data_IF_002428998856
#
_entry.id   IF_002428998856
#
_cell.length_a   1.000
_cell.length_b   1.000
_cell.length_c   1.000
_cell.angle_alpha   90.00
_cell.angle_beta   90.00
_cell.angle_gamma   90.00
#
_symmetry.space_group_name_H-M   'P 1'
#
loop_
_entity.id
_entity.type
_entity.pdbx_description
1 polymer ?
#
# COMPACT_ATOMS: atom_id res chain seq x y z
N UNK A 1 -15.46 -5.50 4.74
CA UNK A 1 -15.39 -6.55 4.11
C UNK A 1 -15.88 -6.92 3.29
N UNK A 2 -16.34 -7.89 1.93
CA UNK A 2 -17.56 -8.06 1.01
C UNK A 2 -18.57 -8.04 1.42
N UNK A 3 -18.63 -9.01 2.64
CA UNK A 3 -19.75 -9.40 2.74
C UNK A 3 -20.54 -7.74 3.83
N UNK A 4 -19.65 -6.63 4.12
CA UNK A 4 -20.54 -5.84 4.63
C UNK A 4 -20.85 -4.60 3.42
N UNK A 5 -19.80 -5.03 2.23
CA UNK A 5 -20.59 -4.27 0.80
C UNK A 5 -21.88 -5.24 0.04
N UNK A 6 -22.10 -6.19 0.84
CA UNK A 6 -23.08 -7.26 -0.17
C UNK A 6 -24.46 -6.41 0.68
N UNK A 7 -24.03 -6.11 2.43
CA UNK A 7 -25.21 -5.20 3.12
C UNK A 7 -25.73 -4.15 2.73
N UNK A 8 -24.85 -3.10 2.02
CA UNK A 8 -24.97 -1.60 2.20
C UNK A 8 -25.40 -2.06 0.21
N UNK A 9 -25.23 -3.04 -0.20
CA UNK A 9 -25.70 -3.04 -1.61
C UNK A 9 -27.31 -3.15 -1.33
N UNK A 10 -27.63 -4.58 -0.71
CA UNK A 10 -29.44 -4.64 -0.44
C UNK A 10 -29.91 -3.75 0.14
N UNK A 11 -28.87 -2.94 0.92
CA UNK A 11 -29.87 -2.19 1.55
C UNK A 11 -29.54 -0.86 1.14
N UNK A 12 -29.54 -0.72 -0.36
CA UNK A 12 -29.38 0.47 -1.43
C UNK A 12 -28.60 1.43 -0.97
N UNK A 13 -27.94 1.77 0.36
CA UNK A 13 -26.86 2.49 0.65
C UNK A 13 -26.17 3.16 -0.43
N UNK A 14 -25.66 4.73 -0.01
CA UNK A 14 -25.05 5.16 -0.75
C UNK A 14 -23.47 4.45 -1.01
N UNK A 15 -22.75 3.90 -2.39
CA UNK A 15 -21.69 3.18 -1.84
C UNK A 15 -20.00 4.35 -2.54
N UNK A 16 -19.20 4.08 -1.88
CA UNK A 16 -18.06 4.91 -1.89
C UNK A 16 -17.62 4.53 -3.63
N UNK A 17 -16.77 5.37 -4.13
CA UNK A 17 -15.92 5.75 -5.76
C UNK A 17 -15.24 4.30 -6.28
N UNK A 18 -14.93 3.51 -5.11
CA UNK A 18 -14.36 2.42 -5.64
C UNK A 18 -14.92 0.92 -4.51
N UNK A 19 -16.12 1.19 -4.59
CA UNK A 19 -17.18 0.02 -4.17
C UNK A 19 -16.68 -1.44 -4.44
N UNK A 20 -15.87 -2.36 -3.55
CA UNK A 20 -15.61 -3.44 -4.25
C UNK A 20 -14.18 -3.96 -4.96
N UNK A 21 -13.58 -2.50 -5.31
CA UNK A 21 -12.25 -3.19 -5.83
C UNK A 21 -11.15 -3.31 -5.19
N UNK A 22 -10.50 -3.75 -5.49
CA UNK A 22 -9.41 -5.29 -4.04
C UNK A 22 -8.27 -4.19 -4.62
N UNK A 23 -7.68 -4.05 -3.01
CA UNK A 23 -6.62 -2.66 -3.28
C UNK A 23 -5.56 -3.88 -1.89
N UNK A 24 -3.93 -3.75 -2.17
CA UNK A 24 -3.36 -3.88 -1.12
C UNK A 24 -2.78 -2.69 -0.75
N UNK A 25 -2.44 -3.08 0.68
CA UNK A 25 -2.13 -1.97 1.51
C UNK A 25 -0.34 -2.28 2.30
N UNK A 26 0.78 -1.52 2.23
CA UNK A 26 1.71 -2.03 1.81
C UNK A 26 2.39 -2.17 3.69
N UNK A 27 3.14 -3.46 3.91
CA UNK A 27 3.18 -3.77 5.51
C UNK A 27 3.44 -2.50 6.45
N UNK A 28 4.05 -1.42 6.25
CA UNK A 28 4.84 -0.41 6.78
C UNK A 28 3.74 0.55 7.24
N UNK A 29 2.34 0.52 7.11
CA UNK A 29 1.09 1.15 7.01
C UNK A 29 0.46 0.68 8.08
N UNK A 30 -0.23 0.92 8.84
CA UNK A 30 -1.25 0.39 10.29
C UNK A 30 -2.49 0.21 9.78
N UNK A 31 -3.48 -0.90 9.51
CA UNK A 31 -4.59 -1.55 9.54
C UNK A 31 -5.00 -2.21 10.75
N UNK A 32 -5.73 -1.77 11.23
CA UNK A 32 -6.57 -2.19 12.50
C UNK A 32 -6.59 -3.82 13.05
N UNK A 33 -5.79 -4.65 13.55
CA UNK A 33 -5.62 -6.23 13.51
C UNK A 33 -4.68 -6.57 13.19
N UNK A 34 -4.68 -6.00 12.34
CA UNK A 34 -3.05 -6.35 11.73
C UNK A 34 -1.09 -5.85 12.34
N UNK A 35 -0.57 -6.69 11.83
CA UNK A 35 1.25 -6.02 12.14
C UNK A 35 1.67 -5.28 11.77
N UNK A 36 2.19 -4.61 12.12
CA UNK A 36 2.61 -2.99 11.16
C UNK A 36 4.17 -3.74 11.21
N UNK A 37 4.56 -4.71 10.37
CA UNK A 37 6.37 -5.32 10.57
C UNK A 37 7.21 -4.54 10.12
N UNK A 38 6.76 -3.53 9.09
CA UNK A 38 7.92 -3.12 8.33
C UNK A 38 8.89 -3.97 7.55
N UNK A 39 9.19 -5.01 7.41
CA UNK A 39 9.59 -6.35 7.42
C UNK A 39 10.98 -6.57 8.50
N UNK A 40 10.31 -6.49 9.59
CA UNK A 40 11.58 -6.68 10.56
C UNK A 40 10.69 -7.48 11.68
N UNK A 41 11.28 -8.57 11.88
CA UNK A 41 10.94 -9.52 13.38
C UNK A 41 11.19 -9.11 14.41
N UNK A 42 11.68 -7.84 14.81
CA UNK A 42 11.28 -7.77 16.18
C UNK A 42 9.80 -6.92 16.08
N UNK A 43 9.47 -6.85 14.81
CA UNK A 43 7.74 -5.99 14.79
C UNK A 43 6.62 -6.94 14.38
N UNK A 44 7.42 -8.41 14.37
CA UNK A 44 6.34 -9.53 13.66
C UNK A 44 4.80 -9.38 15.02
N UNK A 45 4.84 -9.18 16.00
CA UNK A 45 3.85 -8.68 16.86
C UNK A 45 3.02 -7.25 17.16
N UNK A 46 3.84 -6.50 15.88
CA UNK A 46 2.96 -5.09 16.59
C UNK A 46 1.52 -4.79 15.80
N UNK A 47 0.47 -5.31 16.64
CA UNK A 47 -0.51 -5.26 15.93
C UNK A 47 -1.12 -3.59 16.22
N UNK A 48 -1.58 -3.11 14.98
CA UNK A 48 -2.28 -1.99 14.97
C UNK A 48 -3.46 -1.37 15.71
N UNK A 49 -3.68 -0.76 16.43
CA UNK A 49 -5.18 -0.57 17.17
C UNK A 49 -5.55 0.36 16.61
N UNK A 50 -5.38 1.06 15.35
CA UNK A 50 -6.13 2.20 14.38
C UNK A 50 -5.50 1.69 13.29
N UNK A 51 -6.12 2.05 12.50
CA UNK A 51 -6.23 2.23 11.37
C UNK A 51 -5.33 3.29 10.72
N UNK A 52 -4.34 3.63 10.02
CA UNK A 52 -3.84 4.82 9.27
C UNK A 52 -5.05 5.59 8.92
N UNK A 53 -4.97 7.09 8.70
CA UNK A 53 -5.92 7.98 7.70
C UNK A 53 -5.91 7.33 6.27
N UNK A 54 -5.08 7.10 5.68
CA UNK A 54 -5.01 6.73 4.37
C UNK A 54 -5.39 5.52 4.17
N UNK A 55 -5.35 4.29 5.24
CA UNK A 55 -6.79 3.21 5.19
C UNK A 55 -8.12 3.20 5.72
N UNK A 56 -8.28 4.22 6.46
CA UNK A 56 -9.63 4.94 6.55
C UNK A 56 -9.97 5.55 5.12
N UNK A 57 -9.59 6.53 4.80
CA UNK A 57 -9.82 6.43 3.74
C UNK A 57 -10.61 5.77 2.09
N UNK A 58 -9.18 4.31 2.12
CA UNK A 58 -9.58 3.66 1.32
C UNK A 58 -11.01 2.80 1.77
N UNK A 59 -11.19 2.51 3.32
CA UNK A 59 -12.14 2.19 3.72
C UNK A 59 -13.62 2.77 3.45
N UNK A 60 -13.60 4.04 3.39
CA UNK A 60 -15.02 5.38 3.43
C UNK A 60 -15.00 4.96 1.56
N UNK A 61 -13.71 4.35 0.59
CA UNK A 61 -14.13 4.74 -0.81
C UNK A 61 -14.88 3.07 -0.84
N UNK A 62 -15.59 2.37 -0.03
CA UNK A 62 -15.49 1.21 0.19
C UNK A 62 -15.00 0.24 -0.96
N UNK A 63 -13.40 0.09 -0.53
CA UNK A 63 -12.28 -0.85 -1.17
C UNK A 63 -12.94 -2.27 -0.27
N UNK A 64 -12.11 -2.60 -0.95
CA UNK A 64 -11.72 -4.77 -0.79
C UNK A 64 -10.06 -4.32 -0.45
N UNK A 65 -9.64 -4.07 1.05
CA UNK A 65 -8.37 -4.36 1.13
C UNK A 65 -8.37 -5.75 1.59
N UNK A 66 -7.64 -6.60 0.43
CA UNK A 66 -7.13 -7.86 0.08
C UNK A 66 -6.06 -8.60 1.08
N UNK A 67 -4.92 -7.39 1.37
CA UNK A 67 -3.85 -8.24 2.00
C UNK A 67 -2.75 -6.80 2.25
N UNK A 68 -1.80 -6.94 2.96
CA UNK A 68 -0.69 -6.44 3.36
C UNK A 68 0.71 -7.15 2.36
N UNK A 69 1.39 -6.31 1.57
CA UNK A 69 2.18 -6.04 0.97
C UNK A 69 3.83 -6.16 1.37
N UNK A 70 4.79 -7.15 1.26
CA UNK A 70 5.84 -7.03 1.49
C UNK A 70 6.96 -5.63 1.36
N UNK A 71 7.73 -5.46 1.95
CA UNK A 71 8.83 -4.50 1.90
C UNK A 71 10.17 -4.96 2.40
N UNK A 72 10.95 -4.20 2.02
CA UNK A 72 12.61 -4.70 3.42
C UNK A 72 12.33 -4.38 4.37
N UNK A 73 13.44 -4.67 4.97
CA UNK A 73 13.81 -4.17 6.65
C UNK A 73 13.75 -2.79 6.53
N UNK A 74 13.07 -2.05 7.56
CA UNK A 74 12.66 -0.70 7.22
C UNK A 74 12.42 0.08 5.99
N UNK A 75 11.81 -0.65 4.82
CA UNK A 75 11.69 -0.05 3.55
C UNK A 75 12.33 1.07 3.31
N UNK A 76 13.99 0.97 3.18
CA UNK A 76 14.41 1.34 2.47
C UNK A 76 15.46 1.21 1.98
N UNK A 77 16.04 -0.43 1.32
CA UNK A 77 16.13 -0.72 0.23
C UNK A 77 15.15 -1.15 -1.15
N UNK A 78 15.75 -0.92 -2.13
CA UNK A 78 15.38 -1.31 -3.64
C UNK A 78 15.51 -2.57 -3.95
N UNK A 79 15.05 -3.30 -3.19
CA UNK A 79 14.98 -5.22 -3.14
C UNK A 79 14.72 -5.34 -2.17
N UNK A 80 12.86 -5.87 -2.45
CA UNK A 80 12.17 -6.23 -1.88
C UNK A 80 12.03 -7.33 -0.90
N UNK A 81 13.12 -7.59 -0.24
CA UNK A 81 13.12 -8.77 1.18
C UNK A 81 13.69 -8.39 2.20
N UNK A 82 13.35 -9.65 2.98
CA UNK A 82 13.41 -9.58 4.09
C UNK A 82 13.30 -10.79 5.08
N UNK A 83 13.88 -11.19 6.07
CA UNK A 83 14.02 -12.44 7.34
C UNK A 83 12.43 -12.49 7.64
N UNK A 84 11.62 -12.26 7.49
CA UNK A 84 10.21 -12.26 8.09
C UNK A 84 9.25 -12.69 7.08
N UNK A 85 8.82 -12.27 5.83
CA UNK A 85 7.78 -12.26 4.85
C UNK A 85 8.70 -12.57 3.69
N UNK A 86 10.10 -12.92 3.88
CA UNK A 86 10.83 -13.57 2.10
C UNK A 86 11.40 -13.14 1.09
N UNK A 87 11.30 -13.26 0.34
CA UNK A 87 11.45 -12.61 -0.86
C UNK A 87 10.46 -12.40 -2.00
N UNK A 88 9.84 -10.95 -2.45
CA UNK A 88 9.63 -10.87 -3.51
C UNK A 88 9.77 -11.07 -4.62
N UNK A 89 9.55 -11.68 -5.27
CA UNK A 89 9.94 -11.77 -6.83
C UNK A 89 9.55 -11.15 -7.76
N UNK A 90 9.58 -10.41 -8.87
CA UNK A 90 9.64 -9.95 -10.29
C UNK A 90 8.34 -11.01 -11.01
N UNK A 91 7.04 -10.33 -10.73
CA UNK A 91 6.09 -11.58 -11.83
C UNK A 91 6.14 -11.22 -13.18
N UNK A 92 7.04 -10.66 -14.08
CA UNK A 92 7.78 -10.93 -15.58
C UNK A 92 9.19 -12.11 -15.76
N UNK A 93 9.71 -11.92 -14.48
CA UNK A 93 10.70 -13.00 -15.16
C UNK A 93 11.12 -13.09 -12.82
N UNK A 94 11.53 -14.25 -12.59
CA UNK A 94 11.86 -14.08 -11.12
C UNK A 94 13.33 -13.87 -11.02
N UNK A 95 14.15 -13.92 -11.89
CA UNK A 95 16.03 -13.69 -11.67
C UNK A 95 16.12 -12.12 -11.62
N UNK A 96 14.86 -11.34 -12.01
CA UNK A 96 15.18 -9.72 -12.06
C UNK A 96 14.28 -9.70 -10.64
N UNK A 97 14.76 -8.06 -10.03
CA UNK A 97 14.22 -7.35 -8.85
C UNK A 97 12.17 -6.87 -9.23
N UNK A 98 11.49 -7.08 -8.26
CA UNK A 98 10.46 -5.93 -8.28
C UNK A 98 10.82 -4.64 -7.71
N UNK A 99 11.49 -4.55 -7.57
CA UNK A 99 11.97 -3.08 -7.32
C UNK A 99 11.72 -3.14 -5.60
N UNK A 100 12.13 -1.97 -4.73
CA UNK A 100 11.69 -1.93 -3.85
C UNK A 100 11.41 -0.28 -3.21
N UNK A 101 11.04 0.23 -2.36
CA UNK A 101 10.65 -0.50 -1.10
C UNK A 101 8.87 -0.92 -0.75
N UNK A 102 8.74 -0.39 -2.10
CA UNK A 102 6.99 -1.19 -2.25
C UNK A 102 6.86 -2.14 -3.71
N UNK A 103 8.23 -2.93 -3.33
CA UNK A 103 7.94 -4.00 -4.52
C UNK A 103 6.72 -5.18 -4.71
N UNK A 104 7.02 -5.67 -2.99
CA UNK A 104 5.40 -6.28 -3.07
C UNK A 104 4.37 -5.42 -3.71
N UNK A 105 3.90 -4.67 -3.13
CA UNK A 105 2.75 -3.65 -4.32
C UNK A 105 2.81 -3.93 -5.37
N UNK A 106 4.24 -3.52 -5.92
CA UNK A 106 4.04 -3.54 -7.03
C UNK A 106 4.04 -4.55 -8.15
N UNK A 107 4.61 -5.81 -7.48
CA UNK A 107 4.16 -7.25 -7.91
C UNK A 107 2.58 -7.84 -7.72
N UNK A 108 2.20 -7.32 -6.58
CA UNK A 108 0.80 -7.75 -6.22
C UNK A 108 -0.19 -7.49 -7.40
N UNK A 109 0.04 -5.63 -7.91
CA UNK A 109 -0.58 -5.31 -8.93
C UNK A 109 -0.18 -5.66 -10.03
N UNK A 110 0.84 -5.89 -10.29
CA UNK A 110 1.67 -6.10 -11.68
C UNK A 110 0.69 -7.64 -12.28
N UNK A 111 0.69 -8.84 -11.00
CA UNK A 111 -0.39 -9.96 -10.91
C UNK A 111 -1.63 -10.08 -10.72
N UNK A 112 -2.08 -9.16 -11.21
CA UNK A 112 -3.79 -8.83 -10.66
C UNK A 112 -4.44 -9.20 -9.40
N UNK A 113 -3.16 -9.31 -8.47
CA UNK A 113 -3.89 -9.73 -7.21
C UNK A 113 -4.66 -8.27 -6.21
N UNK A 114 -4.35 -7.60 -6.96
CA UNK A 114 -5.44 -6.03 -6.23
C UNK A 114 -5.28 -5.28 -7.62
N UNK A 115 -6.17 -4.91 -7.96
CA UNK A 115 -6.40 -3.46 -8.82
C UNK A 115 -5.52 -2.01 -8.57
N UNK A 116 -5.59 -1.31 -7.30
CA UNK A 116 -5.00 -0.52 -6.95
C UNK A 116 -3.66 -1.03 -5.71
N UNK A 117 -2.34 -0.97 -5.74
CA UNK A 117 -1.62 -1.32 -4.53
C UNK A 117 -1.29 0.38 -3.84
N UNK A 118 -1.11 0.50 -2.67
CA UNK A 118 -0.89 1.52 -1.75
C UNK A 118 1.00 1.01 -1.65
N UNK A 119 1.26 1.94 -1.84
CA UNK A 119 2.93 2.19 -1.22
C UNK A 119 3.44 3.60 -0.40
N UNK A 120 4.73 3.79 -0.29
CA UNK A 120 5.04 4.76 0.23
C UNK A 120 6.91 5.16 -0.66
N UNK A 121 6.89 6.11 -0.67
CA UNK A 121 8.15 6.95 -1.38
C UNK A 121 8.97 7.93 -0.88
N UNK A 122 10.05 7.92 -0.17
CA UNK A 122 10.89 8.65 -0.39
C UNK A 122 12.07 9.00 -1.18
N UNK A 123 12.61 8.33 -1.47
CA UNK A 123 13.99 7.78 -2.52
C UNK A 123 13.48 7.21 -4.20
N UNK A 124 12.05 6.87 -4.34
CA UNK A 124 12.10 6.48 -5.46
C UNK A 124 10.68 5.00 -5.39
N UNK A 125 10.50 4.74 -4.26
CA UNK A 125 9.73 3.63 -3.29
C UNK A 125 8.93 3.07 -3.56
N UNK A 126 8.14 4.15 -4.41
CA UNK A 126 6.73 3.48 -5.55
C UNK A 126 7.04 3.49 -6.86
N UNK A 127 8.29 4.54 -7.52
CA UNK A 127 8.46 5.01 -8.78
C UNK A 127 8.93 3.81 -9.24
N UNK A 128 10.05 3.53 -8.51
CA UNK A 128 11.03 2.12 -9.12
C UNK A 128 10.26 0.93 -9.06
N UNK A 129 9.67 0.22 -8.06
CA UNK A 129 9.28 -0.87 -8.01
C UNK A 129 8.01 -0.94 -9.48
N UNK A 130 7.44 0.44 -9.58
CA UNK A 130 6.22 0.08 -10.52
C UNK A 130 7.27 0.22 -11.80
N UNK A 131 8.27 1.05 -12.46
CA UNK A 131 8.90 0.60 -13.09
C UNK A 131 9.82 -0.92 -13.79
N UNK A 132 9.83 -1.49 -12.55
CA UNK A 132 10.35 -2.61 -12.69
C UNK A 132 9.43 -3.51 -12.85
N UNK A 133 8.18 -3.83 -12.18
CA UNK A 133 6.64 -4.55 -12.38
C UNK A 133 5.97 -3.91 -13.81
N UNK A 134 6.50 -2.87 -14.56
CA UNK A 134 6.16 -2.41 -15.93
C UNK A 134 4.32 -2.55 -15.99
N UNK A 135 4.55 -1.32 -14.25
CA UNK A 135 3.14 -0.64 -13.61
C UNK A 135 3.57 1.06 -13.85
N UNK A 136 2.35 1.77 -13.14
CA UNK A 136 2.15 2.99 -13.16
C UNK A 136 2.03 3.27 -11.68
N UNK A 137 3.26 4.33 -10.92
CA UNK A 137 3.25 4.59 -9.77
C UNK A 137 2.97 6.14 -9.62
N UNK A 138 2.43 6.51 -8.89
CA UNK A 138 2.23 8.31 -8.46
C UNK A 138 3.21 8.34 -7.33
N UNK A 139 3.85 9.36 -7.48
CA UNK A 139 4.63 9.86 -6.10
C UNK A 139 3.75 11.21 -5.70
N UNK A 140 2.96 11.82 -4.85
CA UNK A 140 2.19 12.53 -5.04
C UNK A 140 3.01 14.07 -4.28
N UNK A 141 2.63 14.60 -4.16
CA UNK A 141 3.03 15.81 -3.26
C UNK A 141 2.80 15.67 -2.57
N UNK A 142 3.91 16.40 -0.93
CA UNK A 142 4.08 15.93 0.06
C UNK A 142 2.86 16.32 0.86
N UNK A 143 1.88 15.83 1.70
CA UNK A 143 0.71 16.37 2.30
C UNK A 143 -0.50 15.87 1.37
N UNK A 144 -0.32 15.55 0.22
CA UNK A 144 -1.63 15.17 -0.13
C UNK A 144 -2.56 14.06 -0.25
N UNK A 145 -1.38 13.20 0.12
CA UNK A 145 -2.00 12.00 0.74
C UNK A 145 -1.72 11.33 2.28
N UNK A 146 -2.25 11.64 3.51
CA UNK A 146 -1.64 10.93 4.75
C UNK A 146 -0.94 10.36 4.75
N UNK A 147 0.05 10.40 5.61
CA UNK A 147 0.89 9.25 5.65
C UNK A 147 1.47 9.29 7.56
N UNK A 148 0.50 8.70 8.02
CA UNK A 148 0.32 8.25 9.71
C UNK A 148 0.44 7.02 10.21
N UNK A 149 1.25 6.89 10.87
CA UNK A 149 1.00 5.14 11.69
C UNK A 149 1.30 5.80 13.50
N UNK A 150 0.29 5.12 13.74
CA UNK A 150 0.11 5.38 15.77
C UNK A 150 0.99 4.26 15.98
N UNK A 151 1.25 2.70 15.17
CA UNK A 151 2.57 2.06 16.26
C UNK A 151 3.95 2.59 15.77
N UNK A 152 3.76 3.87 15.25
CA UNK A 152 5.52 4.44 15.18
C UNK A 152 5.25 5.65 14.85
N UNK A 153 4.87 6.67 15.82
CA UNK A 153 4.26 7.87 15.96
C UNK A 153 5.85 8.74 15.69
N UNK A 154 7.00 8.39 15.90
CA UNK A 154 8.29 9.32 15.66
C UNK A 154 8.34 9.24 14.76
N UNK A 155 8.52 10.16 13.76
CA UNK A 155 9.28 10.07 12.71
C UNK A 155 10.58 11.45 12.62
N UNK A 156 11.74 10.39 12.04
CA UNK A 156 13.07 11.77 11.85
C UNK A 156 12.31 12.51 10.81
N UNK A 157 12.96 13.51 10.47
CA UNK A 157 12.81 15.12 9.83
C UNK A 157 13.20 14.74 7.84
N UNK A 158 14.03 13.81 7.79
CA UNK A 158 13.63 12.98 6.41
C UNK A 158 12.49 12.25 5.93
N UNK A 159 11.76 11.58 6.99
CA UNK A 159 10.54 10.91 7.04
C UNK A 159 9.28 11.76 6.99
N UNK A 160 9.70 13.00 7.69
CA UNK A 160 8.78 13.61 7.79
C UNK A 160 8.39 14.92 6.38
N UNK A 161 9.38 15.11 6.10
CA UNK A 161 9.84 16.08 5.09
C UNK A 161 9.60 15.55 3.33
N UNK A 162 10.32 14.23 3.46
CA UNK A 162 10.16 13.14 2.25
C UNK A 162 9.10 12.57 1.92
N UNK A 163 8.88 11.81 3.07
CA UNK A 163 8.00 10.56 2.55
C UNK A 163 6.33 10.42 2.36
N UNK A 164 6.12 10.30 1.23
CA UNK A 164 4.24 10.33 0.76
C UNK A 164 4.06 9.00 0.78
N UNK A 165 2.48 8.54 0.66
CA UNK A 165 1.89 7.47 0.45
C UNK A 165 1.13 8.07 -0.95
N UNK A 166 1.17 6.74 -1.44
CA UNK A 166 0.54 7.01 -2.95
C UNK A 166 0.05 5.87 -3.91
N UNK A 167 -0.47 5.85 -4.98
CA UNK A 167 -0.83 4.51 -5.64
C UNK A 167 0.09 3.90 -6.55
N UNK A 168 -0.11 2.53 -6.78
CA UNK A 168 0.21 1.84 -8.09
C UNK A 168 -1.09 0.79 -8.56
N UNK A 169 -0.75 1.43 -9.97
CA UNK A 169 -1.98 0.82 -10.67
C UNK A 169 -1.47 0.38 -12.01
N UNK A 170 -2.66 -0.45 -12.68
CA UNK A 170 -2.02 -0.85 -13.86
C UNK A 170 -2.12 -0.15 -15.15
N UNK A 171 -3.19 0.74 -15.05
CA UNK A 171 -4.03 2.15 -15.67
C UNK A 171 -3.70 3.09 -15.19
N UNK A 172 -3.60 4.28 -16.18
CA UNK A 172 -3.51 5.78 -15.48
C UNK A 172 -4.63 5.98 -14.90
N UNK A 173 -6.06 5.51 -15.21
CA UNK A 173 -7.28 5.92 -14.73
C UNK A 173 -7.71 5.24 -13.38
N UNK A 174 -7.29 4.01 -13.48
CA UNK A 174 -7.06 3.56 -11.68
C UNK A 174 -6.06 4.80 -10.83
N UNK A 175 -4.62 4.84 -11.49
CA UNK A 175 -4.11 5.40 -10.49
C UNK A 175 -4.19 6.86 -10.28
N UNK A 176 -5.17 7.18 -10.77
CA UNK A 176 -6.12 8.66 -10.50
C UNK A 176 -7.01 8.18 -9.35
N UNK A 177 -8.25 7.72 -9.66
CA UNK A 177 -8.85 6.98 -8.90
C UNK A 177 -8.56 6.37 -7.13
N UNK A 178 -7.24 5.90 -7.46
CA UNK A 178 -6.55 5.41 -6.09
C UNK A 178 -5.98 6.87 -5.45
N UNK A 179 -5.51 7.63 -6.59
CA UNK A 179 -5.17 9.17 -5.76
C UNK A 179 -6.19 9.43 -4.84
N UNK A 180 -7.23 10.16 -5.37
CA UNK A 180 -8.66 10.24 -5.48
C UNK A 180 -9.28 9.87 -3.63
N UNK A 181 -9.47 8.13 -3.82
CA UNK A 181 -9.72 7.62 -2.48
C UNK A 181 -8.88 7.63 -1.30
N UNK A 182 -7.02 7.48 -1.97
CA UNK A 182 -6.07 8.06 -0.98
C UNK A 182 -6.34 9.15 0.24
N UNK A 183 -6.34 10.02 -1.21
CA UNK A 183 -6.60 11.61 -0.45
C UNK A 183 -7.76 12.53 -0.13
N UNK A 184 -8.55 11.30 0.36
CA UNK A 184 -10.06 12.27 0.93
C UNK A 184 -9.52 12.67 2.20
#
# INVERSE_FOLDING_TARGET
TALSLDKKLKNKENLGQLAGVPVTVKVNTDQIGYASTNGLRIQKDLIAKKDSPVVNNLKKSDTLIVGKTNTPAFSIHWFTRNSLHGHTLNPHNKNITPGGSSGGAAAATASGMGAIGHGTDIAGSIRYPAYACGIHGLRPSLGRVPMINYTTPDRHIGGQIMAVSGPLARSIKDLELGLKAMSM
#
